data_IF_386031934109
#
_entry.id   IF_386031934109
#
_cell.length_a   1.000
_cell.length_b   1.000
_cell.length_c   1.000
_cell.angle_alpha   90.00
_cell.angle_beta   90.00
_cell.angle_gamma   90.00
#
_symmetry.space_group_name_H-M   'P 1'
#
loop_
_entity.id
_entity.type
_entity.pdbx_description
1 polymer ?
#
# COMPACT_ATOMS: atom_id res chain seq x y z
N UNK A 1 -14.26 -5.55 -12.26
CA UNK A 1 -13.29 -6.53 -11.64
C UNK A 1 -12.79 -6.04 -10.35
N UNK A 2 -12.70 -6.58 -9.30
CA UNK A 2 -12.16 -6.53 -7.69
C UNK A 2 -10.88 -5.93 -8.10
N UNK A 3 -10.49 -4.97 -7.09
CA UNK A 3 -9.07 -4.68 -6.93
C UNK A 3 -8.32 -4.87 -5.55
N UNK A 4 -7.02 -5.56 -5.61
CA UNK A 4 -7.02 -5.81 -4.60
C UNK A 4 -5.11 -5.71 -4.25
N UNK A 5 -4.71 -4.88 -3.51
CA UNK A 5 -3.60 -4.30 -2.80
C UNK A 5 -3.02 -5.57 -1.66
N UNK A 6 -1.70 -5.86 -2.00
CA UNK A 6 -0.72 -6.33 -1.26
C UNK A 6 0.64 -5.96 -0.25
N UNK A 7 0.42 -5.73 0.27
CA UNK A 7 1.98 -5.61 0.97
C UNK A 7 2.77 -6.78 1.65
N UNK A 8 3.92 -6.56 1.63
CA UNK A 8 4.85 -7.34 2.06
C UNK A 8 5.01 -6.53 3.52
N UNK A 9 5.81 -7.98 4.55
CA UNK A 9 6.08 -7.34 5.72
C UNK A 9 8.21 -7.52 5.48
N UNK A 10 8.12 -6.51 6.46
CA UNK A 10 9.52 -6.39 5.99
C UNK A 10 10.90 -5.44 7.08
N UNK A 11 9.65 -5.24 8.44
CA UNK A 11 10.29 -4.03 9.31
C UNK A 11 10.49 -2.91 8.95
N UNK A 12 11.96 -2.30 9.18
CA UNK A 12 12.08 -1.27 8.84
C UNK A 12 12.42 -0.98 7.18
N UNK A 13 12.32 -1.88 6.00
CA UNK A 13 12.55 -2.20 4.75
C UNK A 13 10.52 -1.79 4.73
N UNK A 14 9.93 -1.98 5.65
CA UNK A 14 8.58 -1.01 5.01
C UNK A 14 8.24 0.08 4.98
N UNK A 15 9.63 1.08 4.42
CA UNK A 15 9.86 2.13 4.18
C UNK A 15 9.50 2.56 2.48
N UNK A 16 10.15 0.71 2.32
CA UNK A 16 10.33 0.56 0.56
C UNK A 16 8.59 0.56 0.08
N UNK A 17 7.72 -0.17 0.13
CA UNK A 17 6.44 0.20 0.13
C UNK A 17 6.07 1.64 0.60
N UNK A 18 6.27 1.97 1.73
CA UNK A 18 5.05 3.67 1.96
C UNK A 18 5.52 4.30 0.86
N UNK A 19 6.94 4.34 0.81
CA UNK A 19 7.23 5.60 -0.33
C UNK A 19 6.48 5.41 -1.95
N UNK A 20 6.67 3.95 -2.36
CA UNK A 20 5.54 3.51 -3.44
C UNK A 20 4.62 4.29 -3.14
N UNK A 21 3.86 3.67 -2.63
CA UNK A 21 2.15 3.83 -2.09
C UNK A 21 2.10 5.69 -2.26
N UNK A 22 2.87 6.44 -1.43
CA UNK A 22 3.20 8.05 -1.32
C UNK A 22 3.21 8.86 -3.04
N UNK A 23 3.96 7.71 -3.57
CA UNK A 23 4.33 8.20 -5.31
C UNK A 23 3.12 7.91 -6.17
N UNK A 24 2.55 6.52 -5.47
CA UNK A 24 0.85 6.32 -6.65
C UNK A 24 0.37 7.41 -6.14
N UNK A 25 0.06 8.11 -4.88
CA UNK A 25 -1.10 9.38 -4.68
C UNK A 25 -0.52 10.09 -5.11
N UNK A 26 0.84 10.09 -5.35
CA UNK A 26 1.16 11.51 -6.10
C UNK A 26 0.45 11.75 -7.48
N UNK A 27 0.97 10.41 -8.53
CA UNK A 27 0.52 10.24 -9.49
C UNK A 27 -0.65 10.19 -9.47
N UNK A 28 -1.87 9.69 -9.31
CA UNK A 28 -3.21 9.40 -9.36
C UNK A 28 -4.09 11.16 -8.83
N UNK A 29 -3.36 11.49 -7.91
CA UNK A 29 -4.37 12.66 -7.15
C UNK A 29 -5.16 12.15 -6.66
N UNK A 30 -5.01 10.65 -6.12
CA UNK A 30 -6.10 10.24 -5.06
C UNK A 30 -5.65 9.38 -3.81
N UNK A 31 -6.17 9.24 -2.75
CA UNK A 31 -5.49 8.10 -1.71
C UNK A 31 -5.44 6.87 -1.97
N UNK A 32 -4.96 6.26 -2.05
CA UNK A 32 -4.23 4.97 -2.12
C UNK A 32 -5.82 3.84 -2.17
N UNK A 33 -6.33 4.23 -0.79
CA UNK A 33 -7.52 3.49 -0.54
C UNK A 33 -8.49 3.28 -1.25
N UNK A 34 -8.68 4.39 -1.96
CA UNK A 34 -10.13 5.03 -3.35
C UNK A 34 -9.70 3.83 -4.69
N UNK A 35 -8.53 3.64 -4.59
CA UNK A 35 -8.41 2.71 -5.93
C UNK A 35 -7.96 1.28 -5.59
N UNK A 36 -8.79 0.85 -4.57
CA UNK A 36 -8.90 -0.81 -4.16
C UNK A 36 -9.63 -1.40 -3.70
N UNK A 37 -10.53 -2.17 -3.56
CA UNK A 37 -11.63 -2.54 -3.06
C UNK A 37 -10.90 -3.76 -1.90
N UNK A 38 -9.87 -4.19 -1.73
CA UNK A 38 -9.31 -4.89 -0.57
C UNK A 38 -7.77 -4.58 -0.38
N UNK A 39 -7.48 -4.70 0.58
CA UNK A 39 -5.49 -4.54 0.76
C UNK A 39 -5.26 -4.86 2.01
N UNK A 40 -4.33 -6.22 2.20
CA UNK A 40 -3.99 -7.14 2.90
C UNK A 40 -2.11 -6.71 3.44
N UNK A 41 -2.06 -7.31 4.34
CA UNK A 41 -0.20 -6.90 4.65
C UNK A 41 0.04 -7.71 5.46
N UNK A 42 1.01 -8.20 5.76
CA UNK A 42 2.04 -8.72 6.84
C UNK A 42 2.71 -8.33 7.79
N UNK A 43 2.92 -8.40 8.88
CA UNK A 43 4.45 -7.50 9.73
C UNK A 43 3.91 -6.05 9.63
N UNK A 44 5.10 -5.26 9.25
CA UNK A 44 4.90 -4.11 8.90
C UNK A 44 4.12 -3.74 7.68
N UNK A 45 3.84 -4.65 6.68
CA UNK A 45 3.15 -4.43 5.36
C UNK A 45 1.34 -4.84 5.86
N UNK A 46 1.18 -5.00 7.41
CA UNK A 46 -0.04 -4.94 7.82
C UNK A 46 -0.48 -4.12 8.17
N UNK A 47 0.74 -3.33 8.85
CA UNK A 47 0.60 -1.62 9.24
C UNK A 47 0.11 -0.55 8.52
N UNK A 48 0.70 -0.38 7.47
CA UNK A 48 0.77 0.30 6.45
C UNK A 48 -0.76 0.03 5.69
N UNK A 49 -1.69 -1.53 5.77
CA UNK A 49 -2.51 -1.62 4.92
C UNK A 49 -3.54 -1.27 5.25
#
# INVERSE_FOLDING_TARGET
MRRILTIDGGGVRGIIPAVLLAELERQTGRLTRDGFDFVAGTSTGAVLA
#
